data_IF_831473758240
#
_entry.id   IF_831473758240
#
_cell.length_a   1.000
_cell.length_b   1.000
_cell.length_c   1.000
_cell.angle_alpha   90.00
_cell.angle_beta   90.00
_cell.angle_gamma   90.00
#
_symmetry.space_group_name_H-M   'P 1'
#
loop_
_entity.id
_entity.type
_entity.pdbx_description
1 polymer ?
#
# COMPACT_ATOMS: atom_id res chain seq x y z
N UNK A 1 -3.92 59.49 7.96
CA UNK A 1 -2.38 58.70 6.92
C UNK A 1 -3.00 56.99 7.83
N UNK A 2 -3.94 56.42 8.46
CA UNK A 2 -3.54 55.44 9.20
C UNK A 2 -4.83 54.68 8.74
N UNK A 3 -5.68 54.27 7.44
CA UNK A 3 -6.71 53.59 7.16
C UNK A 3 -5.94 52.40 5.97
N UNK A 4 -4.65 52.53 5.27
CA UNK A 4 -4.15 52.01 4.04
C UNK A 4 -3.43 51.50 4.74
N UNK A 5 -2.55 51.40 6.25
CA UNK A 5 -1.83 50.29 6.69
C UNK A 5 -2.71 49.17 7.50
N UNK A 6 -3.36 49.40 8.15
CA UNK A 6 -4.43 48.34 8.33
C UNK A 6 -5.14 47.13 7.17
N UNK A 7 -5.63 47.68 6.43
CA UNK A 7 -5.75 46.63 5.01
C UNK A 7 -4.79 45.93 4.56
N UNK A 8 -3.40 46.26 4.73
CA UNK A 8 -2.17 45.47 4.30
C UNK A 8 -2.07 44.60 5.15
N UNK A 9 -2.21 45.06 6.48
CA UNK A 9 -1.70 43.90 7.25
C UNK A 9 -2.74 42.97 7.54
N UNK A 10 -4.20 43.01 7.10
CA UNK A 10 -5.09 42.14 7.55
C UNK A 10 -4.67 40.75 6.12
N UNK A 11 -4.37 41.67 5.02
CA UNK A 11 -4.46 40.52 3.88
C UNK A 11 -2.52 39.55 4.28
N UNK A 12 -1.88 40.32 4.60
CA UNK A 12 -1.03 39.09 4.75
C UNK A 12 -0.87 38.13 6.02
N UNK A 13 -2.19 38.10 6.59
CA UNK A 13 -2.32 36.89 7.96
C UNK A 13 -3.40 35.81 6.71
N UNK A 14 -3.76 36.38 5.89
CA UNK A 14 -4.56 35.36 5.80
C UNK A 14 -4.02 34.23 4.63
N UNK A 15 -2.72 34.77 3.84
CA UNK A 15 -1.58 33.98 3.24
C UNK A 15 -0.84 32.88 4.09
N UNK A 16 -1.18 32.92 4.94
CA UNK A 16 -0.18 31.91 6.49
C UNK A 16 -1.22 30.65 7.15
N UNK A 17 -2.16 30.39 6.57
CA UNK A 17 -3.07 29.47 7.27
C UNK A 17 -3.80 28.67 6.04
N UNK A 18 -3.28 28.61 4.86
CA UNK A 18 -3.43 27.67 4.12
C UNK A 18 -2.19 26.52 3.79
N UNK A 19 -1.91 25.77 4.96
CA UNK A 19 -1.35 25.19 4.63
C UNK A 19 -2.12 23.98 4.73
N UNK A 20 -2.57 23.83 3.63
CA UNK A 20 -3.46 22.81 2.92
C UNK A 20 -3.34 21.46 2.97
N UNK A 21 -2.94 20.87 4.07
CA UNK A 21 -2.40 19.36 4.53
C UNK A 21 -3.39 18.74 3.59
N UNK A 22 -3.68 18.62 2.48
CA UNK A 22 -5.01 17.92 1.63
C UNK A 22 -4.29 16.57 2.05
N UNK A 23 -5.01 15.81 2.79
CA UNK A 23 -4.66 14.03 2.63
C UNK A 23 -4.42 13.69 1.49
N UNK A 24 -3.50 13.19 0.85
CA UNK A 24 -2.83 12.66 -0.47
C UNK A 24 -4.23 11.44 -0.53
N UNK A 25 -4.73 11.26 -1.93
CA UNK A 25 -5.63 10.46 -2.20
C UNK A 25 -4.88 8.86 -2.64
N UNK A 26 -5.71 7.75 -2.64
CA UNK A 26 -4.94 6.34 -3.08
C UNK A 26 -4.12 6.52 -4.17
N UNK A 27 -4.32 7.24 -5.20
CA UNK A 27 -3.53 7.21 -6.61
C UNK A 27 -2.11 7.89 -6.14
N UNK A 28 -2.08 9.07 -5.38
CA UNK A 28 -0.62 9.61 -5.27
C UNK A 28 -0.31 9.07 -4.36
N UNK A 29 -0.91 7.64 -3.12
CA UNK A 29 -0.46 7.62 -2.01
C UNK A 29 0.75 5.75 -2.93
N UNK A 30 -0.01 5.32 -4.00
CA UNK A 30 0.44 4.26 -4.39
C UNK A 30 1.60 4.71 -5.57
N UNK A 31 1.89 5.76 -6.55
CA UNK A 31 2.83 6.13 -6.77
C UNK A 31 4.05 6.27 -6.55
N UNK A 32 5.07 5.50 -7.07
CA UNK A 32 6.40 5.13 -6.58
C UNK A 32 6.61 3.83 -7.05
N UNK A 33 8.15 3.40 -6.06
CA UNK A 33 9.10 2.55 -6.62
C UNK A 33 8.33 1.40 -5.09
N UNK A 34 7.98 0.16 -5.46
CA UNK A 34 8.25 -1.02 -3.84
C UNK A 34 8.87 -2.07 -4.39
N UNK A 35 8.85 -2.95 -3.02
CA UNK A 35 9.67 -4.17 -3.38
C UNK A 35 8.38 -4.70 -2.99
N UNK A 36 8.08 -6.05 -3.32
CA UNK A 36 6.96 -7.29 -3.57
C UNK A 36 7.37 -8.39 -2.64
N UNK A 37 7.27 -9.02 -1.28
CA UNK A 37 7.24 -10.21 -1.26
C UNK A 37 5.84 -11.29 -0.61
N UNK A 38 5.79 -12.33 -0.58
CA UNK A 38 4.99 -13.18 -0.56
C UNK A 38 4.38 -12.53 1.16
N UNK A 39 2.64 -12.38 1.39
CA UNK A 39 1.86 -12.05 2.86
C UNK A 39 2.67 -13.36 3.63
N UNK A 40 3.38 -13.17 4.26
CA UNK A 40 3.49 -14.54 5.53
C UNK A 40 2.23 -15.01 6.24
N UNK A 41 2.03 -15.88 6.55
CA UNK A 41 0.93 -16.32 7.77
C UNK A 41 0.69 -15.63 8.81
N UNK A 42 2.46 -15.31 9.39
CA UNK A 42 2.13 -14.33 10.46
C UNK A 42 1.58 -13.10 10.40
N UNK A 43 1.50 -12.64 9.59
CA UNK A 43 1.40 -11.27 9.02
C UNK A 43 -0.22 -11.33 8.83
N UNK A 44 -0.49 -11.88 7.84
CA UNK A 44 -2.17 -12.27 8.01
C UNK A 44 -3.07 -12.34 9.10
N UNK A 45 -2.55 -13.45 10.00
CA UNK A 45 -2.86 -13.41 11.24
C UNK A 45 -3.01 -12.58 11.72
N UNK A 46 -2.19 -11.78 12.06
CA UNK A 46 -1.94 -10.20 12.53
C UNK A 46 -3.38 -9.05 12.06
N UNK A 47 -3.22 -9.09 11.12
CA UNK A 47 -3.89 -8.21 10.21
C UNK A 47 -5.76 -8.76 10.51
N UNK A 48 -5.70 -10.00 10.11
CA UNK A 48 -7.23 -10.70 10.29
C UNK A 48 -7.90 -10.84 11.71
N UNK A 49 -6.93 -10.93 12.27
CA UNK A 49 -7.01 -11.01 13.64
C UNK A 49 -7.70 -9.87 14.35
N UNK A 50 -8.66 -9.91 15.37
CA UNK A 50 -9.39 -8.69 16.19
C UNK A 50 -8.64 -8.60 17.35
N UNK A 51 -7.86 -7.28 16.83
CA UNK A 51 -6.99 -7.14 18.21
C UNK A 51 -7.70 -5.64 19.02
N UNK A 52 -8.54 -4.82 18.15
CA UNK A 52 -9.37 -3.91 18.25
C UNK A 52 -10.72 -4.15 19.17
N UNK A 53 -11.11 -4.87 20.42
CA UNK A 53 -12.62 -4.68 20.55
C UNK A 53 -12.69 -5.30 22.13
N UNK A 54 -12.24 -6.01 22.27
CA UNK A 54 -12.05 -6.43 24.34
C UNK A 54 -11.67 -5.91 25.10
N UNK A 55 -12.24 -5.24 25.42
CA UNK A 55 -11.38 -4.80 26.97
C UNK A 55 -10.73 -5.98 27.93
N UNK A 56 -9.94 -5.15 28.84
CA UNK A 56 -8.85 -6.06 29.19
C UNK A 56 -9.58 -6.52 30.19
N UNK A 57 -11.05 -6.11 30.93
CA UNK A 57 -11.60 -6.34 31.59
C UNK A 57 -11.93 -8.24 31.46
N UNK A 58 -12.42 -8.06 30.14
CA UNK A 58 -12.86 -9.37 30.06
C UNK A 58 -11.50 -10.67 29.27
N UNK A 59 -10.66 -10.13 29.13
CA UNK A 59 -9.54 -11.36 28.87
C UNK A 59 -8.99 -12.10 30.14
N UNK A 60 -9.08 -11.00 31.57
CA UNK A 60 -8.84 -11.59 32.50
C UNK A 60 -9.71 -12.46 33.52
N UNK A 61 -11.01 -12.66 32.80
CA UNK A 61 -11.81 -13.42 33.38
C UNK A 61 -12.01 -15.18 32.32
N UNK A 62 -12.07 -15.10 31.32
CA UNK A 62 -11.57 -16.04 30.27
C UNK A 62 -10.45 -17.17 30.35
N UNK A 63 -9.15 -16.29 30.85
CA UNK A 63 -7.86 -16.84 30.88
C UNK A 63 -7.69 -17.33 31.89
N UNK A 64 -8.55 -17.87 32.89
CA UNK A 64 -8.90 -18.89 33.96
C UNK A 64 -9.21 -20.09 33.74
N UNK A 65 -10.24 -20.51 32.60
CA UNK A 65 -10.96 -21.28 32.06
C UNK A 65 -11.17 -22.30 30.69
N UNK A 66 -9.64 -21.62 29.89
CA UNK A 66 -10.32 -22.11 28.47
C UNK A 66 -9.19 -22.91 28.59
N UNK A 67 -8.92 -23.78 28.15
CA UNK A 67 -7.38 -24.75 27.55
C UNK A 67 -7.38 -23.54 26.20
N UNK A 68 -5.83 -23.00 26.47
CA UNK A 68 -4.99 -22.25 25.64
C UNK A 68 -5.46 -22.59 23.75
N UNK A 69 -6.54 -21.65 23.56
CA UNK A 69 -7.17 -21.56 22.46
C UNK A 69 -5.62 -21.63 21.50
N UNK A 70 -5.27 -23.12 20.72
CA UNK A 70 -4.00 -22.74 19.81
C UNK A 70 -4.56 -21.64 18.77
N UNK A 71 -2.99 -20.54 18.54
CA UNK A 71 -3.42 -19.50 17.74
C UNK A 71 -3.79 -20.18 16.49
N UNK A 72 -4.83 -20.06 15.71
CA UNK A 72 -5.35 -20.67 14.47
C UNK A 72 -4.22 -20.36 13.67
N UNK A 73 -3.01 -21.65 13.01
CA UNK A 73 -1.76 -21.68 12.17
C UNK A 73 -2.71 -21.46 11.26
N UNK A 74 -2.14 -19.73 10.49
CA UNK A 74 -2.74 -19.44 9.39
C UNK A 74 -2.20 -20.63 8.45
N UNK A 75 -2.64 -21.06 7.14
CA UNK A 75 -1.90 -22.00 5.99
C UNK A 75 -1.36 -21.38 5.06
N UNK A 76 -0.04 -22.49 5.21
CA UNK A 76 1.06 -21.18 4.00
C UNK A 76 0.11 -21.55 2.32
N UNK A 77 0.40 -20.27 1.95
CA UNK A 77 -0.17 -20.24 0.56
C UNK A 77 1.09 -20.80 -0.49
N UNK A 78 0.47 -20.77 -1.58
CA UNK A 78 1.09 -20.95 -3.27
C UNK A 78 2.35 -20.14 -3.24
N UNK A 79 2.20 -18.99 -3.40
CA UNK A 79 2.90 -17.67 -3.16
C UNK A 79 4.17 -18.15 -2.05
N UNK A 80 3.46 -18.49 -0.95
CA UNK A 80 4.60 -18.77 0.35
C UNK A 80 5.33 -19.74 0.38
N UNK A 81 5.40 -20.59 -0.39
CA UNK A 81 6.31 -21.91 -1.21
C UNK A 81 6.86 -21.59 -2.08
N UNK A 82 6.85 -20.61 -2.61
CA UNK A 82 8.03 -19.92 -3.95
C UNK A 82 9.41 -19.22 -2.86
N UNK A 83 10.14 -19.84 -2.82
CA UNK A 83 11.64 -19.01 -2.24
C UNK A 83 12.74 -19.75 -3.02
N UNK A 84 13.41 -18.31 -3.48
CA UNK A 84 13.06 -16.93 -2.99
C UNK A 84 12.02 -16.13 -4.29
N UNK A 85 11.26 -15.30 -3.89
CA UNK A 85 10.05 -14.87 -4.59
C UNK A 85 10.05 -13.41 -4.18
N UNK A 86 10.44 -12.46 -5.67
CA UNK A 86 10.44 -10.63 -5.05
C UNK A 86 9.86 -10.32 -6.17
N UNK A 87 9.76 -9.29 -6.28
CA UNK A 87 8.95 -8.22 -6.97
C UNK A 87 8.89 -7.30 -7.24
N UNK A 88 9.85 -6.19 -8.04
CA UNK A 88 9.99 -4.91 -8.25
C UNK A 88 8.37 -4.16 -8.62
N UNK A 89 7.73 -3.38 -8.07
CA UNK A 89 6.74 -2.66 -8.47
C UNK A 89 6.85 -1.14 -8.52
N UNK A 90 6.97 -0.20 -9.87
CA UNK A 90 6.92 1.23 -10.60
C UNK A 90 6.03 1.36 -10.64
N UNK A 91 4.74 2.43 -9.91
CA UNK A 91 3.49 3.09 -10.12
C UNK A 91 3.73 4.33 -10.50
N UNK A 92 3.79 4.68 -12.03
CA UNK A 92 4.36 6.14 -12.10
C UNK A 92 2.74 6.96 -12.08
N UNK A 93 2.90 8.58 -11.91
CA UNK A 93 2.01 8.91 -11.75
C UNK A 93 0.88 9.19 -13.03
N UNK A 94 1.92 9.39 -14.26
CA UNK A 94 1.37 9.22 -15.11
C UNK A 94 -0.02 8.01 -16.01
N UNK A 95 0.01 6.90 -15.03
CA UNK A 95 -0.31 5.34 -14.60
C UNK A 95 0.09 4.47 -15.97
N UNK A 96 1.63 4.60 -16.13
CA UNK A 96 2.57 3.89 -16.48
C UNK A 96 2.95 2.83 -15.18
N UNK A 97 2.91 1.16 -15.66
CA UNK A 97 3.14 0.38 -14.02
C UNK A 97 3.93 -0.01 -14.84
N UNK A 98 5.34 -0.70 -14.19
CA UNK A 98 6.50 -1.66 -14.62
C UNK A 98 6.67 -2.33 -13.17
N UNK A 99 6.54 -3.90 -13.87
CA UNK A 99 6.53 -4.48 -12.80
C UNK A 99 8.03 -5.65 -12.90
N UNK A 100 8.89 -6.13 -12.11
CA UNK A 100 10.13 -6.79 -12.15
C UNK A 100 9.49 -8.03 -11.62
N UNK A 101 10.18 -9.33 -12.20
CA UNK A 101 9.86 -10.46 -11.46
C UNK A 101 11.06 -11.02 -11.14
N UNK A 102 12.12 -11.28 -9.86
CA UNK A 102 12.83 -11.75 -9.61
C UNK A 102 14.65 -11.67 -10.68
N UNK A 103 14.37 -9.82 -10.77
CA UNK A 103 15.29 -9.50 -11.73
C UNK A 103 15.06 -9.87 -13.09
N UNK A 104 14.13 -10.12 -13.63
CA UNK A 104 13.83 -10.35 -14.87
C UNK A 104 13.93 -9.01 -15.83
N UNK A 105 13.59 -9.36 -17.81
CA UNK A 105 12.73 -8.01 -18.14
C UNK A 105 11.72 -7.49 -17.08
N UNK A 106 11.11 -6.19 -17.12
CA UNK A 106 10.21 -5.68 -16.44
C UNK A 106 8.79 -5.60 -17.82
N UNK A 107 7.83 -6.23 -17.36
CA UNK A 107 6.52 -5.72 -17.99
C UNK A 107 6.16 -4.79 -17.57
N UNK A 108 6.16 -3.86 -18.89
CA UNK A 108 5.52 -2.70 -19.27
C UNK A 108 3.93 -2.89 -19.12
N UNK A 109 3.14 -1.75 -18.18
CA UNK A 109 1.69 -1.78 -18.43
C UNK A 109 1.05 -0.58 -18.74
N UNK A 110 -0.31 -0.39 -17.83
CA UNK A 110 -1.13 0.62 -17.58
C UNK A 110 -1.84 0.59 -16.55
N UNK A 111 -1.72 1.28 -15.88
CA UNK A 111 -2.66 1.31 -14.13
C UNK A 111 -3.67 2.33 -13.84
N UNK A 112 -4.20 1.78 -12.96
CA UNK A 112 -5.43 2.83 -12.75
C UNK A 112 -6.18 2.49 -11.77
N UNK A 113 -6.95 3.17 -10.63
CA UNK A 113 -7.73 2.98 -9.52
C UNK A 113 -9.05 3.08 -9.80
N UNK A 114 -9.82 1.98 -9.97
CA UNK A 114 -11.07 2.01 -10.57
C UNK A 114 -12.44 2.14 -9.42
N UNK A 115 -11.55 1.28 -7.88
CA UNK A 115 -12.76 2.20 -6.88
C UNK A 115 -11.66 2.64 -5.52
N UNK A 116 -12.28 3.06 -4.62
CA UNK A 116 -11.53 3.12 -3.06
C UNK A 116 -12.84 3.46 -2.32
N UNK A 117 -12.20 2.88 -0.96
CA UNK A 117 -13.12 2.83 0.04
C UNK A 117 -11.91 3.02 1.14
N UNK A 118 -12.01 4.22 1.83
CA UNK A 118 -10.99 4.27 3.40
C UNK A 118 -9.25 3.62 2.54
N UNK A 119 -9.32 2.67 3.03
CA UNK A 119 -7.77 2.30 3.16
C UNK A 119 -7.27 1.58 2.41
N UNK A 120 -8.59 0.71 1.62
CA UNK A 120 -9.08 0.10 0.41
C UNK A 120 -8.92 0.33 -1.06
N UNK A 121 -8.48 0.15 -1.70
CA UNK A 121 -9.00 0.29 -3.30
C UNK A 121 -8.76 -1.03 -4.51
N UNK A 122 -9.25 -0.62 -5.58
CA UNK A 122 -9.16 -1.67 -6.43
C UNK A 122 -8.49 -0.94 -7.30
N UNK A 123 -7.55 -1.62 -8.41
CA UNK A 123 -6.52 -1.33 -9.16
C UNK A 123 -6.66 -2.16 -10.13
N UNK A 124 -6.69 -1.87 -11.61
CA UNK A 124 -6.58 -2.23 -12.57
C UNK A 124 -5.27 -2.68 -13.74
N UNK A 125 -4.41 -3.07 -13.97
CA UNK A 125 -3.74 -2.72 -14.79
C UNK A 125 -3.85 -3.99 -15.89
N UNK A 126 -3.45 -3.32 -16.93
CA UNK A 126 -3.47 -3.69 -18.67
C UNK A 126 -1.77 -3.74 -18.74
N UNK A 127 -1.62 -4.92 -19.21
CA UNK A 127 -0.26 -5.58 -19.35
C UNK A 127 -0.21 -5.31 -20.83
N UNK A 128 0.45 -4.49 -21.31
CA UNK A 128 1.07 -4.68 -22.58
C UNK A 128 2.32 -5.63 -23.03
N UNK A 129 2.05 -6.45 -24.00
CA UNK A 129 2.93 -7.63 -25.00
C UNK A 129 3.75 -6.94 -25.56
N UNK A 130 4.91 -7.02 -25.74
CA UNK A 130 5.71 -6.71 -27.14
C UNK A 130 4.79 -7.29 -28.58
N UNK A 131 5.58 -6.29 -29.22
CA UNK A 131 4.78 -6.25 -30.63
C UNK A 131 4.61 -7.55 -31.48
N UNK A 132 5.83 -8.39 -31.24
CA UNK A 132 5.86 -9.87 -31.67
C UNK A 132 4.90 -11.17 -31.26
N UNK A 133 4.13 -10.59 -29.94
CA UNK A 133 2.79 -11.18 -30.18
C UNK A 133 1.69 -10.64 -30.09
N UNK A 134 1.22 -11.05 -31.50
CA UNK A 134 -0.21 -10.61 -31.53
C UNK A 134 -1.26 -11.60 -30.50
N UNK A 135 -1.27 -10.73 -29.25
CA UNK A 135 -2.25 -10.96 -28.14
C UNK A 135 -2.55 -9.84 -27.54
N UNK A 136 -3.73 -9.87 -27.11
CA UNK A 136 -4.76 -8.73 -26.43
C UNK A 136 -4.25 -8.25 -25.73
N UNK A 137 -4.26 -6.79 -25.08
CA UNK A 137 -4.14 -6.30 -24.07
C UNK A 137 -4.93 -7.06 -22.62
N UNK A 138 -3.69 -7.72 -21.98
CA UNK A 138 -4.19 -8.61 -20.82
C UNK A 138 -4.58 -7.66 -19.57
N UNK A 139 -5.71 -7.58 -19.06
CA UNK A 139 -6.58 -6.96 -18.10
C UNK A 139 -6.65 -7.57 -16.53
N UNK A 140 -6.00 -7.39 -15.74
CA UNK A 140 -6.11 -7.95 -14.49
C UNK A 140 -6.40 -6.78 -13.26
N UNK A 141 -7.44 -7.28 -12.39
CA UNK A 141 -7.83 -6.36 -11.22
C UNK A 141 -7.29 -6.92 -9.81
N UNK A 142 -6.78 -5.83 -9.12
CA UNK A 142 -5.80 -6.37 -7.36
C UNK A 142 -6.93 -5.56 -6.49
N UNK A 143 -6.80 -5.77 -5.41
CA UNK A 143 -7.51 -5.61 -4.07
C UNK A 143 -6.33 -4.85 -3.60
N UNK A 144 -5.98 -3.47 -3.33
CA UNK A 144 -4.94 -3.24 -2.50
C UNK A 144 -6.20 -2.71 -0.90
N UNK A 145 -4.60 -2.92 0.35
CA UNK A 145 -5.03 -2.80 1.33
C UNK A 145 -4.03 -1.79 2.03
N UNK A 146 -3.78 -0.83 2.58
CA UNK A 146 -2.68 0.08 3.00
C UNK A 146 -2.72 -0.85 4.32
N UNK A 147 -1.19 -0.93 4.81
CA UNK A 147 -0.93 -1.39 6.05
C UNK A 147 -1.30 -0.01 6.79
N UNK A 148 -1.15 -0.03 8.37
CA UNK A 148 -1.34 1.20 9.13
C UNK A 148 0.20 1.22 9.47
N UNK A 149 0.11 2.21 9.10
CA UNK A 149 2.04 3.44 9.47
C UNK A 149 2.04 2.62 10.76
N UNK A 150 3.31 2.70 10.43
CA UNK A 150 3.65 2.86 12.29
C UNK A 150 4.70 4.29 12.22
N UNK A 151 5.40 4.68 13.50
CA UNK A 151 6.32 5.55 12.79
C UNK A 151 7.17 4.83 13.23
N UNK A 152 8.18 6.00 11.95
CA UNK A 152 9.54 4.99 11.72
C UNK A 152 9.53 3.97 10.78
N UNK A 153 7.83 3.54 10.21
CA UNK A 153 7.84 2.02 9.33
C UNK A 153 8.27 2.57 7.73
N UNK A 154 8.32 1.80 6.78
CA UNK A 154 7.93 2.49 5.09
C UNK A 154 6.55 2.33 5.27
N UNK A 155 5.78 3.34 4.36
CA UNK A 155 4.73 2.61 3.74
C UNK A 155 4.75 1.49 3.21
N UNK A 156 3.62 0.75 3.61
CA UNK A 156 2.78 -0.64 2.76
C UNK A 156 1.66 -0.91 2.51
N UNK A 157 1.79 -2.29 1.76
CA UNK A 157 0.33 -2.15 1.09
C UNK A 157 0.35 -3.58 0.65
N UNK A 158 -0.69 -4.51 0.68
CA UNK A 158 -1.00 -5.25 0.02
C UNK A 158 -1.77 -6.04 -0.95
N UNK A 159 -1.51 -6.31 -2.27
CA UNK A 159 -1.95 -6.42 -3.20
C UNK A 159 -2.69 -8.32 -3.66
N UNK A 160 -3.46 -8.55 -3.76
CA UNK A 160 -4.28 -9.78 -4.04
C UNK A 160 -4.93 -9.33 -5.82
N UNK A 161 -4.94 -9.94 -6.33
CA UNK A 161 -5.40 -10.59 -7.52
C UNK A 161 -7.01 -10.85 -7.06
N UNK A 162 -7.92 -10.43 -7.99
CA UNK A 162 -9.40 -10.01 -7.88
C UNK A 162 -9.68 -11.46 -8.44
N UNK A 163 -10.55 -12.09 -7.59
CA UNK A 163 -11.34 -13.66 -8.29
C UNK A 163 -10.41 -14.86 -8.02
N UNK A 164 -9.29 -14.46 -7.85
CA UNK A 164 -7.92 -15.73 -7.56
C UNK A 164 -8.34 -16.50 -6.16
N UNK A 165 -7.87 -17.56 -6.00
CA UNK A 165 -7.90 -18.33 -5.27
C UNK A 165 -6.95 -18.26 -4.11
N UNK A 166 -8.07 -18.05 -2.49
CA UNK A 166 -7.49 -17.39 -1.16
C UNK A 166 -6.24 -18.75 -1.13
N UNK A 167 -6.37 -19.64 -1.42
CA UNK A 167 -4.55 -20.42 -0.95
C UNK A 167 -3.26 -19.57 -1.81
N UNK A 168 -4.07 -18.89 -3.28
CA UNK A 168 -2.68 -18.10 -4.14
C UNK A 168 -2.05 -17.42 -3.02
N UNK A 169 -2.34 -16.69 -2.23
CA UNK A 169 -2.07 -15.93 -1.59
C UNK A 169 -1.74 -14.27 -1.93
N UNK A 170 -1.44 -13.41 -1.31
CA UNK A 170 -1.09 -12.12 -1.49
C UNK A 170 0.29 -11.74 -1.60
N UNK A 171 0.65 -10.34 -2.38
CA UNK A 171 1.82 -9.75 -1.89
C UNK A 171 1.52 -8.81 -1.06
N UNK A 172 3.15 -8.52 -0.10
CA UNK A 172 3.17 -7.28 0.88
C UNK A 172 4.40 -6.39 0.08
N UNK A 173 3.86 -5.33 -0.13
CA UNK A 173 4.59 -4.03 -0.93
C UNK A 173 5.38 -3.10 0.22
N UNK A 174 6.35 -3.08 0.33
CA UNK A 174 7.07 -1.84 1.13
C UNK A 174 7.57 -1.42 0.22
N UNK A 175 7.56 0.54 0.81
CA UNK A 175 8.11 1.40 -0.21
C UNK A 175 9.67 1.27 -0.10
N UNK A 176 10.10 1.35 -1.33
CA UNK A 176 11.69 1.40 -1.83
C UNK A 176 11.67 2.79 -1.23
N UNK A 177 12.46 3.14 -0.01
CA UNK A 177 12.66 4.77 0.50
C UNK A 177 14.43 5.16 -0.61
N UNK A 178 13.53 6.03 -1.42
CA UNK A 178 15.10 6.63 -2.15
C UNK A 178 15.76 7.02 -1.44
N UNK A 179 16.66 6.85 -1.21
CA UNK A 179 18.30 6.95 -0.17
C UNK A 179 18.67 8.54 -1.13
N UNK A 180 18.02 9.07 -1.54
CA UNK A 180 18.30 10.43 -2.56
C UNK A 180 16.85 11.94 -1.75
N UNK A 181 17.11 12.33 -0.62
CA UNK A 181 16.27 13.00 -0.01
C UNK A 181 16.55 13.47 1.76
N UNK A 182 18.50 13.54 1.38
CA UNK A 182 19.43 13.91 2.06
C UNK A 182 20.09 15.27 1.32
N UNK A 183 20.45 16.23 1.90
CA UNK A 183 21.10 17.21 1.65
C UNK A 183 20.34 18.23 0.67
N UNK A 184 18.95 18.98 0.94
CA UNK A 184 18.81 20.34 0.34
C UNK A 184 18.42 21.13 1.50
N UNK A 185 19.97 21.48 2.12
CA UNK A 185 19.83 22.33 3.16
C UNK A 185 19.65 23.76 3.08
N UNK A 186 18.29 24.07 3.21
CA UNK A 186 17.95 25.80 3.51
C UNK A 186 19.24 26.83 3.91
N UNK A 187 20.08 27.22 3.16
CA UNK A 187 20.41 28.59 3.39
C UNK A 187 19.64 29.82 2.95
#
# INVERSE_FOLDING_TARGET
>A
MSRHLLSLLAIVVTLATAGCDTPLTIRQRLVGQWRGTPEQAAERLRREWPTAGVPASEVASEAATSPAKELPTAERTVLESIEPFEVALDLRDDGVAQLELDGANPLTGRWQVIASEGRRATVEIEVQRAADQPAEPERRRFRIAFVRAREGQPARFTLAEEGADRLFGRLLFERVSDATTTAGDPR
#
